data_IF_050442755874
#
_entry.id   IF_050442755874
#
_cell.length_a   1.000
_cell.length_b   1.000
_cell.length_c   1.000
_cell.angle_alpha   90.00
_cell.angle_beta   90.00
_cell.angle_gamma   90.00
#
_symmetry.space_group_name_H-M   'P 1'
#
loop_
_entity.id
_entity.type
_entity.pdbx_description
1 polymer ?
#
# COMPACT_ATOMS: atom_id res chain seq x y z
N UNK A 1 -11.17 -14.54 5.50
CA UNK A 1 -11.70 -15.57 4.59
C UNK A 1 -13.21 -15.02 3.78
N UNK A 2 -14.07 -14.68 5.04
CA UNK A 2 -15.50 -14.18 4.70
C UNK A 2 -15.44 -12.93 3.90
N UNK A 3 -14.69 -12.12 4.13
CA UNK A 3 -14.68 -10.81 4.02
C UNK A 3 -14.05 -10.08 2.60
N UNK A 4 -12.88 -11.40 2.19
CA UNK A 4 -12.60 -11.48 0.55
C UNK A 4 -13.44 -12.09 -0.27
N UNK A 5 -14.09 -13.27 0.12
CA UNK A 5 -15.39 -13.96 -0.69
C UNK A 5 -16.42 -12.52 -0.69
N UNK A 6 -17.10 -12.12 -0.07
CA UNK A 6 -17.61 -11.11 -0.09
C UNK A 6 -17.32 -9.77 -0.74
N UNK A 7 -16.19 -9.46 -1.19
CA UNK A 7 -15.59 -8.80 -2.64
C UNK A 7 -15.60 -9.41 -3.30
N UNK A 8 -15.34 -10.83 -3.62
CA UNK A 8 -15.37 -11.38 -4.85
C UNK A 8 -17.05 -11.13 -5.63
N UNK A 9 -17.78 -11.45 -4.70
CA UNK A 9 -19.23 -11.49 -4.99
C UNK A 9 -19.69 -10.48 -5.11
N UNK A 10 -19.17 -9.22 -4.99
CA UNK A 10 -20.03 -7.91 -5.12
C UNK A 10 -19.28 -7.32 -6.14
N UNK A 11 -17.70 -7.30 -6.60
CA UNK A 11 -17.23 -6.39 -7.23
C UNK A 11 -16.50 -7.45 -8.71
N UNK A 12 -16.30 -7.23 -9.48
CA UNK A 12 -15.32 -7.92 -10.26
C UNK A 12 -13.95 -7.55 -9.92
N UNK A 13 -13.24 -8.23 -9.28
CA UNK A 13 -11.81 -7.59 -9.18
C UNK A 13 -10.91 -8.04 -10.15
N UNK A 14 -10.11 -7.59 -10.96
CA UNK A 14 -9.20 -7.87 -12.36
C UNK A 14 -7.66 -7.54 -11.38
N UNK A 15 -7.14 -7.04 -10.58
CA UNK A 15 -5.70 -6.63 -10.00
C UNK A 15 -5.90 -6.51 -8.48
N UNK A 16 -4.94 -6.79 -8.15
CA UNK A 16 -4.48 -7.30 -6.92
C UNK A 16 -2.92 -6.59 -6.62
N UNK A 17 -2.94 -5.28 -5.70
CA UNK A 17 -1.60 -4.60 -5.49
C UNK A 17 -1.57 -4.68 -4.20
N UNK A 18 -0.16 -5.32 -3.73
CA UNK A 18 0.27 -5.52 -1.71
C UNK A 18 1.47 -4.97 -1.85
N UNK A 19 1.57 -3.92 -0.32
CA UNK A 19 2.80 -3.62 -0.04
C UNK A 19 4.14 -4.77 0.19
N UNK A 20 4.98 -4.09 -0.61
CA UNK A 20 6.05 -5.29 -0.54
C UNK A 20 6.54 -5.11 1.08
N UNK A 21 6.52 -6.26 1.49
CA UNK A 21 7.21 -6.19 2.85
C UNK A 21 8.58 -6.14 2.52
N UNK A 22 9.46 -5.40 3.72
CA UNK A 22 11.25 -5.05 3.70
C UNK A 22 12.24 -6.19 3.08
N UNK A 23 12.63 -6.31 2.28
CA UNK A 23 13.95 -7.16 2.38
C UNK A 23 14.96 -7.69 2.51
N UNK A 24 15.32 -6.33 3.27
CA UNK A 24 16.82 -5.79 3.68
C UNK A 24 16.55 -5.67 5.61
N UNK A 25 17.18 -6.54 6.27
CA UNK A 25 17.39 -6.01 7.72
C UNK A 25 18.73 -5.06 7.58
N UNK A 26 17.87 -3.85 8.22
CA UNK A 26 18.89 -2.72 8.33
C UNK A 26 18.88 -2.37 9.94
N UNK A 27 20.64 -2.48 10.25
CA UNK A 27 20.66 -2.79 11.60
C UNK A 27 20.15 -0.98 12.71
N UNK A 28 19.23 -1.21 13.28
CA UNK A 28 19.02 0.22 14.35
C UNK A 28 17.76 0.54 13.52
N UNK A 29 17.27 0.06 12.62
CA UNK A 29 16.10 0.21 11.85
C UNK A 29 15.25 -0.44 11.88
N UNK A 30 15.12 -2.11 11.81
CA UNK A 30 14.19 -3.22 11.85
C UNK A 30 14.92 -4.31 12.45
N UNK A 31 13.43 -5.17 12.92
CA UNK A 31 14.65 -6.52 13.56
C UNK A 31 14.11 -7.59 12.72
N UNK A 32 14.94 -8.26 12.56
CA UNK A 32 14.86 -9.77 11.92
C UNK A 32 13.95 -10.30 12.06
N UNK A 33 13.06 -10.33 13.84
CA UNK A 33 11.79 -11.24 13.45
C UNK A 33 10.46 -10.47 13.24
N UNK A 34 10.46 -9.12 13.35
CA UNK A 34 9.81 -7.88 12.21
C UNK A 34 9.71 -8.62 10.63
N UNK A 35 11.06 -8.38 10.40
CA UNK A 35 10.81 -8.65 8.56
C UNK A 35 10.47 -10.38 8.38
N UNK A 36 10.67 -11.20 9.22
CA UNK A 36 9.88 -12.18 8.90
C UNK A 36 8.37 -12.34 8.78
N UNK A 37 7.67 -12.00 10.27
CA UNK A 37 6.86 -12.21 10.29
C UNK A 37 6.13 -11.08 8.81
N UNK A 38 6.34 -9.92 8.92
CA UNK A 38 5.77 -9.62 7.46
C UNK A 38 5.88 -9.98 6.20
N UNK A 39 6.87 -10.74 6.10
CA UNK A 39 7.01 -12.01 4.92
C UNK A 39 5.68 -12.97 5.22
N UNK A 40 6.02 -13.64 6.17
CA UNK A 40 4.68 -14.65 6.49
C UNK A 40 3.72 -14.10 5.96
N UNK A 41 3.33 -12.86 6.95
CA UNK A 41 1.89 -12.38 6.83
C UNK A 41 1.51 -12.56 5.34
N UNK A 42 2.83 -11.72 4.28
CA UNK A 42 2.53 -11.47 2.96
C UNK A 42 2.28 -12.42 2.15
N UNK A 43 2.98 -13.69 2.44
CA UNK A 43 2.88 -15.08 1.47
C UNK A 43 1.10 -15.71 2.07
N UNK A 44 0.70 -15.39 3.44
CA UNK A 44 -0.54 -15.22 3.95
C UNK A 44 -1.64 -14.87 3.18
N UNK A 45 -1.41 -13.71 2.87
CA UNK A 45 -2.58 -12.91 2.20
C UNK A 45 -1.98 -13.46 0.42
N UNK A 46 -0.97 -13.35 0.03
CA UNK A 46 -0.92 -13.92 -1.63
C UNK A 46 -1.73 -14.64 -2.10
N UNK A 47 -1.61 -16.01 -0.69
CA UNK A 47 -2.41 -17.40 -1.17
C UNK A 47 -3.69 -16.90 -0.88
N UNK A 48 -4.13 -16.14 0.11
CA UNK A 48 -6.13 -16.00 0.43
C UNK A 48 -5.90 -15.05 -0.60
N UNK A 49 -5.56 -14.42 -1.68
CA UNK A 49 -5.53 -13.80 -2.86
C UNK A 49 -5.95 -14.76 -3.41
N UNK A 50 -5.19 -16.04 -3.93
CA UNK A 50 -5.11 -16.55 -4.95
C UNK A 50 -6.05 -17.65 -4.72
N UNK A 51 -6.69 -18.20 -3.46
CA UNK A 51 -7.85 -18.99 -3.29
C UNK A 51 -9.03 -18.29 -3.43
N UNK A 52 -8.76 -16.89 -2.83
CA UNK A 52 -10.41 -16.39 -3.40
C UNK A 52 -10.40 -15.66 -4.64
N UNK A 53 -9.93 -15.48 -5.33
CA UNK A 53 -9.93 -14.83 -6.57
C UNK A 53 -9.02 -15.41 -7.50
N UNK A 54 -8.01 -16.53 -7.37
CA UNK A 54 -7.35 -17.10 -8.95
C UNK A 54 -6.28 -16.29 -8.86
N UNK A 55 -6.11 -15.31 -8.62
CA UNK A 55 -4.78 -14.39 -8.57
C UNK A 55 -4.06 -13.96 -8.28
N UNK A 56 -2.76 -13.75 -8.75
CA UNK A 56 -1.82 -13.43 -7.84
C UNK A 56 -1.33 -11.96 -7.69
N UNK A 57 -1.18 -11.76 -6.27
CA UNK A 57 -0.99 -9.98 -5.88
C UNK A 57 -0.09 -9.43 -6.80
N UNK A 58 0.39 -8.38 -7.10
CA UNK A 58 1.04 -8.12 -7.59
C UNK A 58 2.03 -6.73 -6.51
N UNK A 59 2.68 -7.39 -5.90
CA UNK A 59 4.05 -6.27 -4.60
C UNK A 59 4.20 -5.01 -5.19
N UNK A 60 4.11 -3.99 -4.61
CA UNK A 60 4.54 -2.70 -5.15
C UNK A 60 5.24 -2.20 -3.86
N UNK A 61 6.51 -1.92 -3.51
CA UNK A 61 6.87 -0.52 -2.83
C UNK A 61 6.47 0.59 -2.37
N UNK A 62 6.30 0.97 -1.17
CA UNK A 62 5.57 1.91 -0.49
C UNK A 62 5.81 2.93 -1.07
N UNK A 63 6.85 3.29 -0.97
CA UNK A 63 8.12 4.50 -1.05
C UNK A 63 7.72 4.78 -2.87
N UNK A 64 8.26 4.09 -4.02
CA UNK A 64 7.67 4.27 -5.18
C UNK A 64 6.46 4.66 -5.43
N UNK A 65 5.31 3.77 -4.85
CA UNK A 65 4.22 4.07 -4.47
C UNK A 65 3.62 5.40 -4.28
N UNK A 66 4.22 5.75 -3.39
CA UNK A 66 4.15 7.24 -3.20
C UNK A 66 4.89 8.43 -3.69
N UNK A 67 6.11 8.21 -4.42
CA UNK A 67 6.15 8.93 -5.52
C UNK A 67 5.60 9.01 -7.01
N UNK A 68 4.96 7.80 -6.77
CA UNK A 68 4.01 7.79 -8.66
C UNK A 68 2.46 8.85 -7.97
N UNK A 69 2.02 8.71 -6.78
CA UNK A 69 0.88 8.97 -5.97
C UNK A 69 1.43 10.85 -6.41
N UNK A 70 2.33 11.55 -6.42
CA UNK A 70 2.95 12.66 -6.53
C UNK A 70 3.38 13.03 -5.05
N UNK A 71 3.84 12.19 -3.79
CA UNK A 71 4.36 12.57 -3.02
C UNK A 71 5.23 12.59 -2.12
N UNK A 72 5.61 14.03 -2.00
CA UNK A 72 6.89 14.47 -1.96
C UNK A 72 6.99 15.19 -0.06
N UNK A 73 8.36 14.58 0.24
CA UNK A 73 8.88 14.83 1.65
C UNK A 73 9.85 15.82 2.02
N UNK A 74 9.61 16.54 2.50
CA UNK A 74 10.94 17.85 2.38
C UNK A 74 12.12 16.53 3.58
N UNK A 75 13.37 16.62 2.83
CA UNK A 75 14.77 16.48 3.98
C UNK A 75 14.26 16.20 5.50
N UNK A 76 14.43 15.13 6.17
CA UNK A 76 14.34 15.50 7.73
C UNK A 76 12.98 15.16 8.19
N UNK A 77 11.68 15.38 7.05
CA UNK A 77 10.40 14.43 7.43
C UNK A 77 10.32 13.36 8.61
N UNK A 78 10.12 13.02 9.40
CA UNK A 78 9.95 12.40 10.84
C UNK A 78 8.51 11.60 10.35
N UNK A 79 8.84 10.32 10.83
CA UNK A 79 7.55 9.43 10.50
C UNK A 79 6.21 9.44 10.59
N UNK A 80 6.11 10.47 11.92
CA UNK A 80 4.25 10.22 12.13
C UNK A 80 4.18 11.53 10.94
N UNK A 81 4.91 12.68 11.01
CA UNK A 81 4.57 13.59 9.87
C UNK A 81 4.50 13.26 8.48
N UNK A 82 5.43 12.24 8.04
CA UNK A 82 5.08 11.83 6.55
C UNK A 82 3.92 11.12 6.66
N UNK A 83 3.25 10.23 7.70
CA UNK A 83 1.90 9.42 7.88
C UNK A 83 0.78 10.44 7.44
N UNK A 84 0.65 11.61 8.45
CA UNK A 84 0.23 12.56 8.25
C UNK A 84 -0.26 13.21 7.08
N UNK A 85 1.37 13.57 6.23
CA UNK A 85 0.73 13.73 4.66
C UNK A 85 0.83 13.30 3.75
N UNK A 86 0.96 11.79 3.99
CA UNK A 86 0.34 10.82 3.30
C UNK A 86 -1.40 10.59 3.28
N UNK A 87 -2.09 10.88 4.35
CA UNK A 87 -3.50 10.57 4.74
C UNK A 87 -4.38 11.91 3.87
N UNK A 88 -3.36 13.18 4.84
CA UNK A 88 -3.71 14.54 3.96
C UNK A 88 -4.15 14.69 2.20
N UNK A 89 -3.14 13.96 1.47
CA UNK A 89 -2.61 14.08 0.08
C UNK A 89 -4.11 12.75 -0.11
N UNK A 90 -4.28 11.91 0.04
CA UNK A 90 -5.50 11.36 0.18
C UNK A 90 -6.77 11.33 0.50
N UNK A 91 -6.50 12.53 1.61
CA UNK A 91 -8.29 13.32 1.71
C UNK A 91 -8.46 14.20 -0.04
N UNK A 92 -7.16 15.11 0.28
CA UNK A 92 -7.62 15.73 -1.00
C UNK A 92 -7.46 15.74 -2.39
N UNK A 93 -7.14 14.45 -2.60
CA UNK A 93 -7.23 13.22 -4.24
C UNK A 93 -8.69 12.94 -4.03
N UNK A 94 -8.95 12.19 -3.09
CA UNK A 94 -9.60 10.89 -3.48
C UNK A 94 -11.56 11.67 -2.82
N UNK A 95 -11.35 12.77 -2.17
CA UNK A 95 -12.56 13.61 -1.44
C UNK A 95 -13.19 12.56 -1.16
N UNK A 96 -14.34 12.48 -1.46
CA UNK A 96 -15.72 12.03 -0.76
C UNK A 96 -15.57 10.54 -0.95
N UNK A 97 -14.77 10.10 -1.58
CA UNK A 97 -14.14 8.59 -1.99
C UNK A 97 -13.64 7.67 -0.66
N UNK A 98 -12.91 8.89 0.16
CA UNK A 98 -11.84 8.46 1.42
C UNK A 98 -12.99 9.26 2.79
N UNK A 99 -13.77 8.41 3.01
CA UNK A 99 -14.11 7.90 4.70
C UNK A 99 -12.96 7.98 5.47
N UNK A 100 -13.29 9.06 6.45
CA UNK A 100 -11.93 8.67 7.48
C UNK A 100 -13.11 9.57 9.31
N UNK A 101 -11.89 9.32 10.17
CA UNK A 101 -12.94 9.68 11.08
C UNK A 101 -11.29 10.41 12.19
N UNK A 102 -11.40 11.64 12.62
CA UNK A 102 -10.68 11.79 13.61
C UNK A 102 -10.70 10.99 15.43
N UNK A 103 -9.58 10.98 15.92
CA UNK A 103 -9.56 10.42 17.17
C UNK A 103 -10.27 11.04 18.26
N UNK A 104 -10.43 11.07 19.47
CA UNK A 104 -10.78 11.66 20.35
C UNK A 104 -9.92 12.62 20.25
N UNK A 105 -10.73 14.09 20.26
CA UNK A 105 -9.97 15.62 20.56
C UNK A 105 -9.88 16.08 19.27
N UNK A 106 -10.18 15.45 18.29
CA UNK A 106 -10.15 15.97 16.86
C UNK A 106 -8.40 16.26 16.48
N UNK A 107 -7.51 15.90 17.04
CA UNK A 107 -6.43 16.48 16.83
C UNK A 107 -5.45 15.65 15.69
N UNK A 108 -5.69 14.41 16.14
CA UNK A 108 -5.12 12.91 15.44
C UNK A 108 -5.90 12.29 14.39
N UNK A 109 -5.69 11.78 13.44
CA UNK A 109 -6.31 10.54 12.80
C UNK A 109 -6.52 9.46 13.68
N UNK A 110 -8.01 9.13 13.73
CA UNK A 110 -7.99 7.65 13.92
C UNK A 110 -7.39 6.76 13.68
N UNK A 111 -6.88 5.91 14.30
CA UNK A 111 -5.85 4.41 14.25
C UNK A 111 -6.15 3.89 13.12
N UNK A 112 -5.22 3.43 11.99
CA UNK A 112 -5.41 2.66 10.88
C UNK A 112 -5.57 3.42 9.75
N UNK A 113 -5.91 4.72 9.66
CA UNK A 113 -6.16 5.76 8.94
C UNK A 113 -5.00 5.77 7.86
N UNK A 114 -3.73 5.68 8.26
CA UNK A 114 -2.49 5.51 7.56
C UNK A 114 -2.57 4.46 6.78
N UNK A 115 -2.95 3.23 7.33
CA UNK A 115 -3.05 1.99 6.77
C UNK A 115 -3.76 2.23 5.50
N UNK A 116 -5.10 2.39 5.71
CA UNK A 116 -5.80 2.32 5.17
C UNK A 116 -5.27 3.76 3.88
N UNK A 117 -4.85 4.59 3.63
CA UNK A 117 -4.44 5.90 2.90
C UNK A 117 -3.42 5.08 1.84
N UNK A 118 -2.22 4.36 2.91
CA UNK A 118 -1.10 3.54 2.10
C UNK A 118 -1.50 2.51 1.10
N UNK A 119 -2.99 1.82 1.05
CA UNK A 119 -3.46 1.08 0.24
C UNK A 119 -4.16 1.81 -0.50
N UNK A 120 -4.91 2.71 -0.59
CA UNK A 120 -5.05 3.66 -1.94
C UNK A 120 -3.84 4.25 -2.49
N UNK A 121 -2.87 4.70 -2.16
CA UNK A 121 -1.58 5.50 -2.81
C UNK A 121 -1.14 4.09 -3.56
N UNK A 122 -1.28 2.60 -2.90
CA UNK A 122 -0.38 0.74 -3.57
C UNK A 122 -1.53 1.28 -4.85
N UNK A 123 -2.89 0.90 -4.68
CA UNK A 123 -3.90 1.18 -5.67
C UNK A 123 -3.67 1.80 -6.62
N UNK A 124 -3.46 2.98 -6.99
CA UNK A 124 -3.26 4.13 -7.56
C UNK A 124 -1.65 4.04 -8.24
N UNK A 125 -0.92 3.55 -7.91
CA UNK A 125 0.35 3.42 -8.46
C UNK A 125 0.47 2.08 -9.10
N UNK A 126 -0.68 1.12 -8.33
CA UNK A 126 -0.91 0.27 -9.60
C UNK A 126 -1.63 0.53 -10.74
N UNK A 127 -2.97 1.58 -10.61
CA UNK A 127 -3.71 1.42 -11.45
C UNK A 127 -2.82 2.19 -12.78
N UNK A 128 -1.88 3.40 -12.33
CA UNK A 128 -1.01 4.13 -13.21
C UNK A 128 0.22 3.07 -13.82
N UNK A 129 0.47 2.22 -13.47
CA UNK A 129 1.37 1.04 -14.22
C UNK A 129 0.72 0.30 -14.97
N UNK A 130 -0.54 -0.35 -14.69
CA UNK A 130 -1.42 -0.99 -15.74
C UNK A 130 -1.64 -0.17 -17.08
N UNK A 131 -1.73 0.91 -16.69
CA UNK A 131 -2.02 2.42 -17.67
C UNK A 131 -0.90 2.88 -18.75
N UNK A 132 0.44 2.16 -17.85
CA UNK A 132 1.55 2.57 -18.47
C UNK A 132 2.92 1.66 -19.00
N UNK A 133 1.49 0.29 -19.39
CA UNK A 133 2.11 -0.51 -19.78
C UNK A 133 3.58 -1.11 -20.78
N UNK A 134 3.24 0.71 -21.65
CA UNK A 134 4.81 0.37 -22.73
C UNK A 134 5.81 0.77 -22.31
N UNK A 135 5.81 1.11 -20.97
CA UNK A 135 7.23 2.09 -20.04
C UNK A 135 7.71 0.68 -19.58
N UNK A 136 7.88 -0.33 -19.92
CA UNK A 136 7.82 -1.56 -19.17
C UNK A 136 9.74 -1.45 -18.59
N UNK A 137 10.28 -0.36 -19.34
CA UNK A 137 12.04 -0.28 -18.26
C UNK A 137 11.33 0.45 -16.80
N UNK A 138 10.01 1.77 -16.76
CA UNK A 138 9.92 1.95 -15.74
C UNK A 138 9.51 1.86 -14.79
N UNK A 139 8.69 0.53 -15.35
CA UNK A 139 8.50 -0.77 -13.70
C UNK A 139 9.14 -1.17 -13.52
N UNK A 140 10.36 -2.23 -14.35
CA UNK A 140 11.37 -2.70 -13.71
C UNK A 140 12.56 -1.54 -12.74
N UNK A 141 12.34 -0.36 -12.80
CA UNK A 141 13.34 -0.02 -12.19
C UNK A 141 12.76 0.80 -11.23
N UNK A 142 11.68 1.08 -11.12
CA UNK A 142 11.00 2.32 -9.97
C UNK A 142 9.89 1.07 -9.11
N UNK A 143 9.69 0.29 -8.86
CA UNK A 143 8.93 -0.66 -8.72
C UNK A 143 9.93 -2.28 -8.79
N UNK A 144 10.16 -2.48 -7.53
CA UNK A 144 10.71 -3.89 -6.83
C UNK A 144 9.24 -4.43 -7.03
N UNK A 145 9.14 -5.33 -7.97
CA UNK A 145 8.25 -6.27 -8.28
C UNK A 145 9.42 -7.51 -7.71
N UNK A 146 8.53 -8.33 -6.29
CA UNK A 146 9.66 -9.36 -5.45
C UNK A 146 8.55 -10.01 -6.51
N UNK A 147 9.62 -10.99 -7.06
CA UNK A 147 9.35 -12.50 -7.21
C UNK A 147 9.25 -13.15 -6.08
#
# INVERSE_FOLDING_TARGET
GSELWQIRNNYNIEHIFIETALKKFIPGRSRADTIMKLAKFNGIISWLCYDSFNMEPVYINVNSARTLYGLSFPRGTKGPKRKKMVIESVIEKEKTAFAYEMARGGKNFKKGTDDRADAIVIARAGEFLLRNKDNEGFLTEKIVLVD
#
